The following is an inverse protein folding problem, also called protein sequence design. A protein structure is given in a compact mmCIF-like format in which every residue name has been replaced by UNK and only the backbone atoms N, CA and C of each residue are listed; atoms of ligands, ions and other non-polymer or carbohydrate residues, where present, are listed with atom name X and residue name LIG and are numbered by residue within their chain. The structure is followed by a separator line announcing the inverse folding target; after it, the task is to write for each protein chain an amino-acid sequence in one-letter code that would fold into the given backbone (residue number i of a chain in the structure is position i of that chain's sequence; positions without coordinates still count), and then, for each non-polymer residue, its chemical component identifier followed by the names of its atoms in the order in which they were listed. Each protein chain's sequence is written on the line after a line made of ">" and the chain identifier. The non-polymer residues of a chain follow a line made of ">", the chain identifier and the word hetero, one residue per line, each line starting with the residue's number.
data_IF_277739842886
#
_entry.id   IF_277739842886
#
_cell.length_a   1.000
_cell.length_b   1.000
_cell.length_c   1.000
_cell.angle_alpha   90.00
_cell.angle_beta   90.00
_cell.angle_gamma   90.00
#
_symmetry.space_group_name_H-M   'P 1'
#
loop_
_entity.id
_entity.type
_entity.pdbx_description
1 polymer ?
#
# COMPACT_ATOMS: atom_id res chain seq x y z
N UNK A 1 -39.91 16.19 19.79
CA UNK A 1 -38.76 15.81 20.16
C UNK A 1 -37.84 16.96 20.20
N UNK A 2 -36.95 17.58 20.65
CA UNK A 2 -36.09 18.60 20.49
C UNK A 2 -34.97 18.51 20.22
N UNK A 3 -34.10 19.40 19.21
CA UNK A 3 -33.06 19.42 18.92
C UNK A 3 -32.49 18.01 19.76
N UNK A 4 -31.72 18.42 20.68
CA UNK A 4 -31.11 17.81 21.25
C UNK A 4 -31.22 16.07 21.31
N UNK A 5 -32.41 15.46 21.38
CA UNK A 5 -33.02 13.89 21.11
C UNK A 5 -32.54 13.82 20.05
N UNK A 6 -32.40 14.90 19.04
CA UNK A 6 -32.55 13.89 17.61
C UNK A 6 -30.67 13.85 17.36
N UNK A 7 -30.28 14.28 17.96
CA UNK A 7 -28.47 14.42 17.60
C UNK A 7 -27.93 13.35 18.98
N UNK A 8 -28.52 12.99 19.74
CA UNK A 8 -28.01 12.08 20.83
C UNK A 8 -28.41 10.74 20.27
N UNK A 9 -29.68 10.41 19.45
CA UNK A 9 -30.21 9.65 18.54
C UNK A 9 -29.49 9.18 17.51
N UNK A 10 -29.03 10.22 16.51
CA UNK A 10 -27.95 10.16 15.64
C UNK A 10 -26.84 9.53 15.91
N UNK A 11 -26.00 10.15 17.02
CA UNK A 11 -24.74 10.06 17.40
C UNK A 11 -24.94 8.06 18.28
N UNK A 12 -26.15 7.41 18.83
CA UNK A 12 -26.24 6.20 19.00
C UNK A 12 -26.39 5.30 17.84
N UNK A 13 -26.94 6.13 16.88
CA UNK A 13 -27.17 5.09 15.35
C UNK A 13 -25.76 4.70 14.61
N UNK A 14 -25.33 5.75 14.45
CA UNK A 14 -23.42 6.07 14.06
C UNK A 14 -22.21 4.74 14.98
N UNK A 15 -22.76 4.82 16.28
CA UNK A 15 -21.67 3.96 17.13
C UNK A 15 -21.95 2.64 17.17
N UNK A 16 -23.48 2.05 16.50
CA UNK A 16 -23.70 0.90 16.30
C UNK A 16 -23.46 0.02 15.27
N UNK A 17 -23.14 0.69 14.40
CA UNK A 17 -22.89 0.05 13.03
C UNK A 17 -21.45 0.03 12.85
N UNK A 18 -20.90 -1.05 13.09
CA UNK A 18 -19.12 -1.62 12.97
C UNK A 18 -19.69 -2.52 11.27
N UNK A 19 -19.08 -2.22 10.32
CA UNK A 19 -19.37 -3.04 9.25
C UNK A 19 -18.28 -4.10 8.87
N UNK A 20 -18.35 -5.26 9.08
CA UNK A 20 -17.15 -5.74 8.40
C UNK A 20 -17.32 -6.07 6.78
N UNK A 21 -16.15 -5.86 6.31
CA UNK A 21 -16.31 -6.01 4.79
C UNK A 21 -15.99 -6.98 4.36
N UNK A 22 -16.39 -7.94 4.01
CA UNK A 22 -16.20 -9.48 3.46
C UNK A 22 -15.77 -9.14 2.05
N UNK A 23 -14.96 -10.18 1.52
CA UNK A 23 -14.24 -9.86 0.25
C UNK A 23 -14.67 -10.03 -0.70
N UNK A 24 -16.20 -9.98 -1.23
CA UNK A 24 -16.96 -9.84 -2.49
C UNK A 24 -18.24 -8.76 -2.29
N UNK A 25 -18.03 -7.74 -1.61
CA UNK A 25 -18.68 -6.48 -1.71
C UNK A 25 -20.47 -6.46 -0.82
N UNK A 26 -20.49 -7.75 -0.39
CA UNK A 26 -21.69 -8.22 -0.02
C UNK A 26 -21.61 -7.82 1.73
N UNK A 27 -22.79 -6.79 1.50
CA UNK A 27 -22.97 -6.29 2.92
C UNK A 27 -24.33 -7.27 4.00
N UNK A 28 -23.69 -7.97 4.52
CA UNK A 28 -23.96 -8.64 5.41
C UNK A 28 -24.37 -8.10 6.84
N UNK A 29 -25.58 -8.28 7.17
CA UNK A 29 -25.77 -7.80 8.34
C UNK A 29 -25.44 -9.52 9.21
N UNK A 30 -24.56 -8.70 9.95
CA UNK A 30 -23.77 -9.60 11.43
C UNK A 30 -25.04 -10.17 12.48
N UNK A 31 -25.12 -11.42 13.37
CA UNK A 31 -25.92 -12.07 13.87
C UNK A 31 -25.98 -11.14 15.28
N UNK A 32 -26.68 -10.05 15.32
CA UNK A 32 -26.74 -9.00 16.89
C UNK A 32 -28.12 -8.54 16.41
N UNK A 33 -29.26 -9.36 15.31
CA UNK A 33 -30.69 -8.86 15.60
C UNK A 33 -31.62 -9.57 16.79
N UNK A 34 -31.20 -9.21 17.63
CA UNK A 34 -32.73 -9.11 19.00
C UNK A 34 -32.77 -7.95 19.19
N UNK A 35 -31.92 -6.80 19.52
CA UNK A 35 -32.14 -5.82 19.35
C UNK A 35 -32.51 -4.62 18.91
N UNK A 36 -32.46 -4.65 17.52
CA UNK A 36 -32.91 -4.08 16.23
C UNK A 36 -34.58 -4.47 15.93
N UNK A 37 -35.13 -5.61 15.94
CA UNK A 37 -36.09 -6.04 16.26
C UNK A 37 -37.06 -5.79 16.94
N UNK A 38 -36.48 -5.67 17.91
CA UNK A 38 -37.80 -4.64 19.29
C UNK A 38 -37.38 -3.67 19.03
N UNK A 39 -36.96 -2.66 18.16
CA UNK A 39 -36.98 -1.24 17.88
C UNK A 39 -37.91 -1.14 16.43
N UNK A 40 -38.55 -2.11 16.14
CA UNK A 40 -39.53 -2.30 14.97
C UNK A 40 -40.89 -2.40 15.55
N UNK A 41 -41.01 -2.39 16.80
CA UNK A 41 -42.57 -3.63 16.84
C UNK A 41 -42.96 -1.86 17.82
N UNK A 42 -42.55 -0.89 17.96
CA UNK A 42 -43.14 0.46 18.82
C UNK A 42 -43.70 1.08 17.23
N UNK A 43 -45.04 0.76 16.96
CA UNK A 43 -45.60 1.71 15.71
C UNK A 43 -45.53 3.06 15.69
N UNK A 44 -44.37 3.56 15.01
CA UNK A 44 -44.88 4.93 14.37
C UNK A 44 -43.61 5.04 13.35
N UNK A 45 -44.70 5.65 12.13
CA UNK A 45 -43.94 5.97 11.13
C UNK A 45 -42.54 6.10 10.41
N UNK A 46 -41.68 4.61 10.52
CA UNK A 46 -40.40 5.21 10.31
C UNK A 46 -40.46 5.84 8.37
N UNK A 47 -40.36 7.02 8.63
CA UNK A 47 -39.96 7.52 7.43
C UNK A 47 -38.75 6.98 6.54
N UNK A 48 -39.32 6.29 5.08
CA UNK A 48 -38.45 5.30 4.26
C UNK A 48 -37.05 6.56 4.30
N UNK A 49 -36.12 6.56 5.04
CA UNK A 49 -35.09 7.45 4.72
C UNK A 49 -34.40 6.43 3.40
N UNK A 50 -34.87 6.91 2.09
CA UNK A 50 -33.72 6.83 0.93
C UNK A 50 -32.51 7.09 0.71
N UNK A 51 -31.57 6.48 1.33
CA UNK A 51 -30.15 6.70 1.85
C UNK A 51 -29.61 6.65 0.20
N UNK A 52 -29.43 7.72 -0.69
CA UNK A 52 -28.64 7.82 -1.21
C UNK A 52 -27.30 8.03 -0.92
N UNK A 53 -26.68 7.06 -1.18
CA UNK A 53 -25.12 7.29 -1.34
C UNK A 53 -25.05 8.02 -2.70
N UNK A 54 -24.99 9.25 -2.60
CA UNK A 54 -24.50 10.01 -4.08
C UNK A 54 -22.57 9.22 -4.06
N UNK A 55 -22.30 8.72 -4.69
CA UNK A 55 -20.71 8.35 -4.80
C UNK A 55 -20.61 9.50 -5.89
N UNK A 56 -20.61 10.73 -5.19
CA UNK A 56 -19.53 11.94 -5.84
C UNK A 56 -18.51 11.98 -6.12
N UNK A 57 -17.86 11.19 -7.12
CA UNK A 57 -15.98 11.68 -7.39
C UNK A 57 -15.49 9.93 -6.78
N UNK A 58 -15.20 9.44 -7.54
CA UNK A 58 -14.16 8.01 -7.74
C UNK A 58 -13.21 8.39 -6.44
N UNK A 59 -13.63 8.27 -5.12
CA UNK A 59 -12.82 8.35 -4.26
C UNK A 59 -11.28 7.74 -4.57
N UNK A 60 -10.31 8.57 -4.85
CA UNK A 60 -9.24 7.64 -5.43
C UNK A 60 -8.85 7.30 -4.09
N UNK A 61 -8.21 5.88 -3.60
CA UNK A 61 -7.79 5.43 -2.79
C UNK A 61 -6.51 6.09 -2.23
N UNK A 62 -6.33 7.11 -1.88
CA UNK A 62 -5.06 7.40 -1.24
C UNK A 62 -4.46 7.01 -1.43
N UNK A 63 -2.95 6.92 -2.03
CA UNK A 63 -1.44 6.01 -2.46
C UNK A 63 -1.13 5.82 -0.88
N UNK A 64 -0.83 4.43 -0.40
CA UNK A 64 -0.02 4.41 0.96
C UNK A 64 1.94 4.23 0.38
N UNK A 65 1.98 3.45 -0.92
CA UNK A 65 2.82 3.79 -1.48
C UNK A 65 3.14 4.79 -2.24
N UNK A 66 4.58 4.93 -2.48
CA UNK A 66 4.94 5.91 -3.59
C UNK A 66 6.34 5.12 -4.43
N UNK A 67 5.88 4.47 -5.67
CA UNK A 67 7.17 3.87 -6.61
C UNK A 67 7.74 4.85 -7.13
N UNK A 68 9.13 5.10 -6.87
CA UNK A 68 9.42 5.94 -8.01
C UNK A 68 10.99 5.53 -8.68
N UNK A 69 11.15 6.09 -9.76
CA UNK A 69 12.27 5.53 -10.80
C UNK A 69 13.33 6.54 -11.25
N UNK A 70 14.79 6.68 -11.63
CA UNK A 70 14.92 7.54 -12.57
C UNK A 70 14.91 7.80 -13.94
N UNK A 71 14.51 6.60 -14.09
CA UNK A 71 14.25 6.72 -15.72
C UNK A 71 13.03 6.37 -16.18
N UNK A 72 12.37 5.59 -17.26
CA UNK A 72 11.36 5.39 -18.17
C UNK A 72 12.13 3.95 -18.31
N UNK A 73 12.92 3.33 -18.73
CA UNK A 73 14.36 2.83 -18.82
C UNK A 73 13.95 1.77 -17.30
N UNK A 74 13.63 2.01 -16.58
CA UNK A 74 13.63 1.35 -14.95
C UNK A 74 12.64 0.42 -14.96
N UNK A 75 11.31 1.19 -15.91
CA UNK A 75 9.80 0.36 -15.52
C UNK A 75 9.73 -0.92 -15.62
N UNK A 76 10.52 -1.63 -16.56
CA UNK A 76 10.17 -3.02 -16.49
C UNK A 76 11.33 -3.98 -15.64
N UNK A 77 11.30 -3.04 -14.55
CA UNK A 77 12.03 -3.96 -13.42
C UNK A 77 11.28 -3.27 -12.46
N UNK A 78 10.56 -2.17 -12.30
CA UNK A 78 9.90 -1.64 -11.20
C UNK A 78 8.30 -2.05 -11.38
N UNK A 79 7.88 -2.26 -12.48
CA UNK A 79 6.29 -2.73 -12.64
C UNK A 79 5.94 -4.12 -11.61
N UNK A 80 7.25 -5.15 -11.22
CA UNK A 80 7.15 -6.18 -10.34
C UNK A 80 6.87 -5.97 -9.24
N UNK A 81 7.57 -4.37 -8.69
CA UNK A 81 6.75 -3.76 -7.32
C UNK A 81 5.27 -3.26 -7.05
N UNK A 82 5.00 -2.79 -8.43
CA UNK A 82 3.42 -2.82 -8.00
C UNK A 82 2.60 -3.46 -8.78
N UNK A 83 2.56 -4.40 -9.46
CA UNK A 83 2.37 -5.89 -9.56
C UNK A 83 2.16 -6.16 -7.72
N UNK A 84 2.76 -6.52 -7.18
CA UNK A 84 3.01 -6.99 -6.14
C UNK A 84 1.65 -6.28 -4.75
N UNK A 85 1.65 -5.05 -5.14
CA UNK A 85 0.72 -4.11 -4.65
C UNK A 85 -0.79 -4.08 -5.05
N UNK A 86 -1.11 -3.82 -6.54
CA UNK A 86 -2.15 -4.76 -7.06
C UNK A 86 -2.59 -5.71 -6.72
N UNK A 87 -1.70 -6.67 -6.70
CA UNK A 87 -1.95 -7.77 -6.07
C UNK A 87 -2.63 -8.04 -4.67
N UNK A 88 -1.98 -6.85 -3.71
CA UNK A 88 -2.53 -7.08 -2.68
C UNK A 88 -3.30 -5.72 -2.32
N UNK A 89 -3.66 -5.51 -3.07
CA UNK A 89 -4.99 -4.54 -2.84
C UNK A 89 -4.01 -3.19 -2.29
N UNK A 90 -3.15 -2.89 -2.36
CA UNK A 90 -2.48 -2.04 -1.82
C UNK A 90 -2.24 -0.40 -2.73
N UNK A 91 -2.85 0.89 -2.35
CA UNK A 91 -2.95 1.52 -3.08
C UNK A 91 -1.37 2.43 -2.82
N UNK A 92 -1.01 2.67 -4.45
CA UNK A 92 0.21 3.39 -4.28
C UNK A 92 -0.20 3.82 -5.99
N UNK A 93 1.24 5.28 -5.64
CA UNK A 93 1.30 5.98 -6.88
C UNK A 93 2.34 5.52 -7.48
N UNK A 94 2.86 5.90 -8.60
CA UNK A 94 3.90 5.50 -9.65
C UNK A 94 4.76 7.20 -10.04
N UNK A 95 5.74 7.21 -9.79
CA UNK A 95 6.32 8.49 -10.96
C UNK A 95 8.03 8.43 -10.82
N UNK A 96 8.59 9.08 -12.77
CA UNK A 96 9.64 8.88 -12.91
C UNK A 96 10.34 10.01 -12.05
N UNK A 97 11.55 9.85 -11.35
CA UNK A 97 11.98 11.14 -10.79
C UNK A 97 13.62 10.56 -10.30
N UNK A 98 14.18 11.76 -11.02
CA UNK A 98 15.31 11.62 -11.36
C UNK A 98 16.45 12.40 -10.39
N UNK A 99 17.34 11.37 -9.81
CA UNK A 99 18.36 12.20 -8.63
C UNK A 99 19.15 13.42 -9.40
N UNK A 100 19.71 12.90 -10.73
CA UNK A 100 20.62 13.85 -11.56
C UNK A 100 19.88 14.74 -12.57
N UNK A 101 18.80 14.21 -13.54
CA UNK A 101 18.16 15.28 -14.02
C UNK A 101 17.01 15.92 -13.38
N UNK A 102 16.35 15.76 -12.43
CA UNK A 102 15.18 16.50 -11.42
C UNK A 102 15.52 16.28 -10.34
N UNK A 103 16.84 17.26 -9.52
CA UNK A 103 17.00 17.14 -8.07
C UNK A 103 16.08 17.70 -7.23
N UNK A 104 15.65 18.94 -8.01
CA UNK A 104 14.58 19.52 -7.35
C UNK A 104 13.28 19.03 -6.81
N UNK A 105 12.63 18.54 -7.99
CA UNK A 105 11.15 17.32 -8.08
C UNK A 105 11.90 16.07 -7.12
N UNK A 106 12.98 15.67 -6.57
CA UNK A 106 13.09 14.82 -5.64
C UNK A 106 12.93 14.79 -4.70
N UNK A 107 13.34 16.08 -4.35
CA UNK A 107 13.19 17.12 -2.72
C UNK A 107 12.22 17.29 -2.22
N UNK A 108 11.34 17.91 -3.52
CA UNK A 108 10.16 18.25 -3.00
C UNK A 108 8.91 16.60 -2.97
N UNK A 109 9.69 15.69 -4.05
CA UNK A 109 9.21 14.49 -3.57
C UNK A 109 8.79 14.18 -2.17
N UNK A 110 9.92 13.73 -2.21
CA UNK A 110 10.64 12.97 -0.96
C UNK A 110 10.09 13.83 0.52
N UNK A 111 10.48 15.49 0.77
CA UNK A 111 9.91 15.92 1.73
C UNK A 111 8.26 15.77 1.89
N UNK A 112 7.28 15.84 0.36
CA UNK A 112 5.92 16.04 0.67
C UNK A 112 5.04 14.40 0.94
N UNK A 113 6.18 13.89 0.46
CA UNK A 113 5.60 12.56 1.01
C UNK A 113 4.95 12.09 2.06
N UNK A 114 5.62 12.24 3.39
CA UNK A 114 4.37 12.16 4.47
C UNK A 114 3.67 12.80 4.71
N UNK A 115 3.33 14.08 4.24
CA UNK A 115 2.10 14.96 4.31
C UNK A 115 1.00 14.33 3.47
N UNK A 116 1.35 13.71 2.24
CA UNK A 116 0.63 12.95 1.14
C UNK A 116 -0.05 12.23 1.81
N UNK A 117 0.42 11.29 2.69
CA UNK A 117 0.21 10.07 3.47
C UNK A 117 0.81 8.97 2.83
N UNK A 118 1.77 9.23 2.44
CA UNK A 118 2.34 7.56 2.01
C UNK A 118 2.91 7.11 3.36
N UNK A 119 3.26 5.80 3.41
CA UNK A 119 3.55 4.74 4.35
C UNK A 119 5.45 4.35 4.19
N UNK A 120 5.62 4.14 2.83
CA UNK A 120 6.57 3.74 2.53
C UNK A 120 7.23 4.43 0.93
N UNK A 121 8.32 4.23 0.79
CA UNK A 121 8.44 4.56 -0.39
C UNK A 121 9.57 3.60 -1.18
N UNK A 122 9.16 2.97 -2.05
CA UNK A 122 10.11 2.34 -3.21
C UNK A 122 10.91 3.04 -4.29
N UNK A 123 11.81 3.12 -4.20
CA UNK A 123 13.02 3.96 -5.13
C UNK A 123 14.24 2.78 -6.38
N UNK A 124 13.55 3.09 -7.26
CA UNK A 124 14.80 2.06 -8.30
C UNK A 124 15.43 3.09 -8.48
N UNK A 125 17.46 2.52 -8.81
CA UNK A 125 17.86 3.49 -9.54
C UNK A 125 18.96 2.66 -10.41
N UNK A 126 19.89 2.64 -11.44
CA UNK A 126 20.90 1.79 -11.78
C UNK A 126 22.31 2.56 -11.67
N UNK A 127 23.20 2.40 -11.82
CA UNK A 127 24.37 2.48 -12.27
C UNK A 127 25.25 3.28 -10.63
N UNK A 128 25.52 4.42 -10.98
CA UNK A 128 25.75 5.27 -9.66
C UNK A 128 23.97 5.85 -9.44
N UNK A 129 23.47 5.08 -8.06
CA UNK A 129 21.96 4.67 -8.23
C UNK A 129 21.87 5.53 -7.04
N UNK A 130 21.68 7.37 -7.16
CA UNK A 130 21.74 7.88 -5.81
C UNK A 130 19.99 8.12 -5.34
N UNK A 131 19.14 7.52 -6.06
CA UNK A 131 17.73 8.34 -5.91
C UNK A 131 17.48 7.51 -4.31
N UNK A 132 17.33 6.26 -3.51
CA UNK A 132 17.24 5.77 -2.78
C UNK A 132 17.85 6.46 -1.33
N UNK A 133 18.99 6.65 -1.24
CA UNK A 133 19.99 7.30 -0.43
C UNK A 133 19.49 8.80 -0.21
N UNK A 134 19.16 9.95 -1.81
CA UNK A 134 18.98 10.94 -1.45
C UNK A 134 17.57 11.45 -1.10
N UNK A 135 16.23 10.51 -1.54
CA UNK A 135 14.94 10.41 -1.13
C UNK A 135 15.23 10.04 0.57
N UNK A 136 15.62 9.07 1.13
CA UNK A 136 15.68 9.05 2.64
C UNK A 136 16.39 9.74 3.30
N UNK A 137 17.73 10.42 3.03
CA UNK A 137 17.77 12.09 3.21
C UNK A 137 16.65 12.72 3.38
N UNK A 138 15.82 13.51 2.82
CA UNK A 138 14.76 13.90 2.93
C UNK A 138 13.67 13.79 3.32
N UNK A 139 13.34 12.53 3.89
CA UNK A 139 12.11 11.87 4.59
C UNK A 139 12.35 10.95 5.59
N UNK A 140 11.37 11.10 6.64
CA UNK A 140 11.51 10.22 7.84
C UNK A 140 10.51 8.68 7.57
N UNK A 141 10.11 9.01 6.38
CA UNK A 141 9.16 7.30 5.97
C UNK A 141 10.50 6.41 5.78
N UNK A 142 10.27 5.36 5.89
CA UNK A 142 11.13 3.90 5.54
C UNK A 142 11.47 4.12 3.65
N UNK A 143 12.43 3.96 3.27
CA UNK A 143 12.79 4.13 1.74
C UNK A 143 13.37 2.83 1.93
N UNK A 144 12.76 1.70 0.33
CA UNK A 144 13.34 0.51 0.15
C UNK A 144 13.98 1.02 -1.61
N UNK A 145 15.26 0.86 -1.24
CA UNK A 145 16.08 0.71 -2.57
C UNK A 145 16.16 -0.58 -3.37
N UNK A 146 16.01 -0.65 -4.76
CA UNK A 146 15.65 -1.70 -5.39
C UNK A 146 16.93 -1.40 -6.48
N UNK A 147 18.09 -1.90 -6.77
CA UNK A 147 19.66 -1.83 -7.35
C UNK A 147 19.01 -2.41 -8.66
N UNK A 148 18.58 -1.57 -9.50
CA UNK A 148 18.06 -1.92 -11.02
C UNK A 148 19.76 -2.39 -12.32
N UNK A 149 19.55 -3.32 -12.16
CA UNK A 149 20.01 -4.01 -13.50
C UNK A 149 21.16 -3.02 -14.37
N UNK A 150 22.73 -2.85 -14.38
CA UNK A 150 23.42 -2.09 -15.07
C UNK A 150 24.04 -2.89 -16.00
N UNK A 151 24.54 -2.59 -17.80
CA UNK A 151 24.75 -2.96 -18.37
C UNK A 151 26.48 -3.97 -18.21
N UNK A 152 26.96 -2.91 -17.44
CA UNK A 152 28.88 -2.84 -17.63
C UNK A 152 28.69 -4.10 -16.56
N UNK A 153 27.95 -3.83 -15.43
CA UNK A 153 28.46 -4.57 -14.12
C UNK A 153 27.00 -5.38 -13.42
N UNK A 154 26.64 -5.59 -14.22
CA UNK A 154 25.13 -6.36 -13.74
C UNK A 154 24.30 -5.92 -12.38
N UNK A 155 24.70 -4.67 -12.53
CA UNK A 155 24.08 -3.99 -10.91
C UNK A 155 24.93 -4.37 -9.88
N UNK A 156 25.85 -4.35 -9.52
CA UNK A 156 26.93 -4.48 -8.77
C UNK A 156 27.35 -2.93 -8.05
N UNK A 157 27.34 -2.04 -9.25
CA UNK A 157 27.22 -0.88 -8.99
C UNK A 157 26.27 -0.05 -8.52
N UNK A 158 24.86 -0.61 -9.18
CA UNK A 158 23.63 -0.63 -8.44
C UNK A 158 24.04 -0.67 -7.27
N UNK A 159 23.91 -1.77 -6.55
CA UNK A 159 24.06 -2.25 -5.05
C UNK A 159 24.79 -1.56 -4.34
N UNK A 160 26.06 -1.54 -4.38
CA UNK A 160 26.81 -1.03 -3.61
C UNK A 160 26.73 0.62 -3.81
N UNK A 161 25.94 1.29 -4.39
CA UNK A 161 25.50 2.82 -4.11
C UNK A 161 24.56 2.96 -3.50
N UNK A 162 23.66 1.97 -3.45
CA UNK A 162 22.37 1.66 -2.57
C UNK A 162 22.90 1.33 -0.95
N UNK A 163 23.05 0.19 -1.22
CA UNK A 163 23.41 -0.24 0.28
C UNK A 163 24.52 0.17 1.24
N UNK A 164 25.22 1.09 0.83
CA UNK A 164 26.38 1.13 1.64
C UNK A 164 26.23 2.67 1.95
N UNK A 165 24.95 2.80 2.29
CA UNK A 165 24.77 4.27 3.23
C UNK A 165 25.37 4.28 4.68
N UNK A 166 26.13 5.70 4.78
CA UNK A 166 26.42 5.41 6.50
C UNK A 166 25.32 5.56 7.42
N UNK A 167 26.14 5.77 8.19
CA UNK A 167 25.20 5.37 9.57
C UNK A 167 24.31 7.08 10.02
N UNK A 168 22.85 6.67 9.77
CA UNK A 168 22.01 7.68 10.28
C UNK A 168 21.05 8.17 8.87
N UNK A 169 21.35 7.37 8.29
CA UNK A 169 20.36 7.75 6.93
C UNK A 169 20.04 6.24 6.36
N UNK A 170 18.90 5.18 6.67
CA UNK A 170 18.75 3.97 6.34
C UNK A 170 18.40 3.61 4.96
N UNK A 171 18.35 2.88 3.96
CA UNK A 171 18.01 2.73 3.06
C UNK A 171 17.47 0.78 3.14
N UNK A 172 16.33 0.16 2.96
CA UNK A 172 15.96 -1.21 2.58
C UNK A 172 16.51 -1.65 1.36
N UNK A 173 17.63 -2.24 1.46
CA UNK A 173 17.99 -2.70 0.27
C UNK A 173 17.42 -4.17 0.04
N UNK A 174 16.87 -4.12 -1.38
CA UNK A 174 16.60 -5.68 -1.91
C UNK A 174 17.48 -6.13 -3.11
N UNK A 175 17.36 -7.53 -3.42
CA UNK A 175 17.99 -7.79 -4.59
C UNK A 175 18.40 -6.81 -6.20
N UNK A 176 19.32 -7.36 -6.35
CA UNK A 176 19.38 -6.50 -7.69
C UNK A 176 18.13 -7.41 -8.70
N UNK A 177 17.29 -5.99 -9.68
CA UNK A 177 16.61 -6.37 -10.34
C UNK A 177 14.94 -7.11 -10.52
N UNK A 178 14.41 -7.60 -10.99
CA UNK A 178 13.19 -8.09 -10.94
C UNK A 178 12.70 -8.93 -9.90
N UNK A 179 13.54 -9.64 -9.10
CA UNK A 179 13.80 -10.02 -7.65
C UNK A 179 13.41 -9.14 -6.73
N UNK A 180 14.35 -8.06 -6.78
CA UNK A 180 14.57 -6.96 -6.17
C UNK A 180 13.03 -6.08 -5.74
N UNK A 181 12.62 -6.01 -6.96
CA UNK A 181 11.09 -5.21 -7.86
C UNK A 181 10.22 -5.67 -6.59
N UNK A 182 9.67 -7.05 -7.29
CA UNK A 182 9.08 -7.77 -5.86
C UNK A 182 8.93 -7.75 -4.84
N UNK A 183 10.65 -7.96 -4.05
CA UNK A 183 10.83 -8.18 -2.90
C UNK A 183 9.97 -6.64 -2.37
N UNK A 184 10.48 -5.53 -2.95
CA UNK A 184 10.14 -4.41 -2.66
C UNK A 184 8.89 -4.10 -2.32
N UNK A 185 7.83 -4.43 -2.92
CA UNK A 185 6.53 -4.67 -2.95
C UNK A 185 5.94 -5.37 -1.33
N UNK A 186 6.40 -6.94 -1.66
CA UNK A 186 6.31 -7.66 -0.28
C UNK A 186 6.85 -6.66 0.81
N UNK A 187 8.18 -6.36 0.83
CA UNK A 187 8.84 -5.87 2.08
C UNK A 187 7.79 -4.23 1.91
N UNK A 188 7.44 -3.33 1.65
CA UNK A 188 6.51 -2.48 1.88
C UNK A 188 5.14 -2.86 2.35
N UNK A 189 4.55 -4.18 1.79
CA UNK A 189 3.64 -4.60 2.28
C UNK A 189 3.42 -5.38 3.52
N UNK A 190 4.89 -5.76 4.06
CA UNK A 190 4.76 -6.26 5.81
C UNK A 190 5.15 -5.14 6.20
N UNK A 191 5.59 -4.06 6.23
CA UNK A 191 6.22 -2.78 6.84
C UNK A 191 4.62 -2.28 6.88
N UNK A 192 3.70 -2.02 6.15
CA UNK A 192 2.44 -1.59 6.84
C UNK A 192 1.37 -2.80 7.19
N UNK A 193 1.52 -4.10 6.75
CA UNK A 193 0.75 -5.26 7.64
C UNK A 193 1.31 -5.02 9.01
N UNK A 194 2.39 -4.62 9.90
CA UNK A 194 2.44 -4.23 11.21
C UNK A 194 1.62 -3.31 11.99
N UNK A 195 1.00 -3.10 11.14
CA UNK A 195 -0.50 -2.06 11.64
C UNK A 195 -1.71 -1.96 10.88
N UNK A 196 -1.84 -2.87 9.68
CA UNK A 196 -2.79 -3.27 8.81
C UNK A 196 -3.20 -4.51 8.76
N UNK A 197 -3.92 -5.02 9.75
CA UNK A 197 -4.44 -6.44 9.65
C UNK A 197 -4.93 -6.78 8.62
N UNK A 198 -5.66 -6.19 7.99
CA UNK A 198 -6.31 -6.48 6.34
C UNK A 198 -5.36 -6.92 5.43
N UNK A 199 -3.90 -6.40 5.68
CA UNK A 199 -2.85 -6.34 4.45
C UNK A 199 -1.84 -7.64 5.17
N UNK A 200 -2.19 -7.58 6.16
CA UNK A 200 -1.52 -8.93 7.15
C UNK A 200 -2.14 -10.22 6.66
N UNK A 201 -3.55 -10.32 6.77
CA UNK A 201 -4.47 -11.40 6.28
C UNK A 201 -4.15 -11.70 5.02
N UNK A 202 -4.13 -10.41 4.17
CA UNK A 202 -3.98 -10.66 2.37
C UNK A 202 -2.10 -11.37 2.42
N UNK A 203 -0.96 -10.95 2.82
CA UNK A 203 0.13 -11.91 2.78
C UNK A 203 0.10 -13.33 3.37
N UNK A 204 -0.70 -13.12 4.36
CA UNK A 204 -0.79 -14.54 4.64
C UNK A 204 -1.50 -16.03 3.66
N UNK A 205 -2.70 -15.49 3.16
CA UNK A 205 -3.10 -16.12 2.06
C UNK A 205 -2.01 -15.83 0.82
N UNK A 206 -1.48 -14.89 0.36
CA UNK A 206 -0.53 -15.49 -0.70
C UNK A 206 0.86 -16.57 -0.17
N UNK A 207 1.35 -16.38 0.94
CA UNK A 207 2.01 -17.17 1.08
C UNK A 207 1.64 -18.68 1.37
N UNK A 208 0.34 -18.75 1.43
CA UNK A 208 -0.23 -20.33 1.45
C UNK A 208 -0.43 -21.13 0.46
N UNK A 209 -0.94 -19.84 -0.63
CA UNK A 209 -0.99 -20.24 -2.57
C UNK A 209 0.41 -20.16 -3.24
N UNK A 210 1.46 -19.78 -2.14
CA UNK A 210 3.04 -19.92 -3.09
C UNK A 210 3.30 -20.91 -2.43
N UNK A 211 2.85 -21.76 -1.13
CA UNK A 211 3.71 -23.33 -0.91
C UNK A 211 2.91 -24.25 -1.22
N UNK A 212 1.25 -23.57 -1.92
CA UNK A 212 0.45 -24.87 -2.59
C UNK A 212 0.77 -25.11 -4.09
N UNK A 213 1.35 -24.04 -4.89
CA UNK A 213 1.82 -23.71 -6.29
C UNK A 213 3.15 -24.79 -6.14
N UNK A 214 4.05 -24.93 -4.84
CA UNK A 214 5.80 -25.18 -5.16
C UNK A 214 5.34 -27.03 -4.67
N UNK A 215 4.32 -27.43 -3.95
CA UNK A 215 3.82 -28.77 -3.73
C UNK A 215 3.43 -29.20 -4.85
N UNK A 216 2.62 -28.73 -5.88
CA UNK A 216 1.64 -28.81 -7.11
C UNK A 216 2.94 -29.11 -8.35
N UNK A 217 3.91 -28.25 -8.12
CA UNK A 217 5.06 -28.25 -9.04
C UNK A 217 6.03 -29.42 -8.65
N UNK A 218 6.12 -29.70 -7.20
CA UNK A 218 7.12 -31.06 -7.12
C UNK A 218 6.43 -32.19 -7.68
N UNK A 219 5.04 -32.54 -7.68
CA UNK A 219 4.05 -33.76 -7.78
C UNK A 219 4.58 -33.54 -9.62
N UNK A 220 4.54 -32.19 -10.79
CA UNK A 220 4.94 -32.97 -12.03
C UNK A 220 6.42 -32.89 -12.52
N UNK A 221 7.67 -33.06 -11.63
CA UNK A 221 8.80 -33.43 -11.39
C UNK A 221 8.71 -35.07 -11.54
N UNK A 222 7.71 -35.84 -11.82
CA UNK A 222 7.36 -37.47 -12.05
C UNK A 222 8.22 -37.89 -13.13
#
# INVERSE_FOLDING_TARGET
>A
MNKTDMAIQKRTALTMARFVLLPNNAMQIGPFCSAFDKLLRFGKRVKRYKIEYQLKGGDKMKPLVGVIMGSTSDWETMKNACDILEELNIPYEKQVVSAHRTPDLMFEYATEARGKGLKVIIAGAGGAAHLPGMVAAKTTLPVIGVPVQSKALNGLDSLLSIVQMPGGVPVATVAIGKAGATNAGLLAAQMISAFDETIAARLEERREQTKQTVLESSDQLG
#
